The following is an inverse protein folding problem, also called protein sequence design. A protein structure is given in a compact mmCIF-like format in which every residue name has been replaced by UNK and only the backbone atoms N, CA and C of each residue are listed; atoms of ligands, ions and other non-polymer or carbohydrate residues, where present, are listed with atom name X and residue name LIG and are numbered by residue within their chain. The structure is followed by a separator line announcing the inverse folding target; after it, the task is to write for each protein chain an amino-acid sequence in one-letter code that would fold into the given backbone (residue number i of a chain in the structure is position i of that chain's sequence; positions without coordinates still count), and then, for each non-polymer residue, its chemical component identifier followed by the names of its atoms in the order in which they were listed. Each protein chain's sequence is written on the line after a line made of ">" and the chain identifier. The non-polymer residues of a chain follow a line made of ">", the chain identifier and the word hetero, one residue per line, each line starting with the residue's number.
data_IF_051908398755
#
_entry.id   IF_051908398755
#
_cell.length_a   1.000
_cell.length_b   1.000
_cell.length_c   1.000
_cell.angle_alpha   90.00
_cell.angle_beta   90.00
_cell.angle_gamma   90.00
#
_symmetry.space_group_name_H-M   'P 1'
#
loop_
_entity.id
_entity.type
_entity.pdbx_description
1 polymer ?
#
# COMPACT_ATOMS: atom_id res chain seq x y z
N UNK A 1 -3.11 24.10 3.83
CA UNK A 1 -2.80 24.84 2.62
C UNK A 1 -2.73 26.59 2.54
N UNK A 2 -4.00 26.97 2.86
CA UNK A 2 -4.32 29.00 2.90
C UNK A 2 -3.15 29.32 4.06
N UNK A 3 -3.13 28.94 5.24
CA UNK A 3 -2.13 29.87 6.19
C UNK A 3 -0.62 29.74 5.87
N UNK A 4 -0.22 28.77 4.92
CA UNK A 4 1.34 29.44 4.13
C UNK A 4 0.60 30.29 3.31
N UNK A 5 -0.25 30.11 2.37
CA UNK A 5 -0.09 31.47 1.61
C UNK A 5 -0.36 32.06 1.67
N UNK A 6 -1.63 32.71 3.06
CA UNK A 6 -1.45 33.62 3.86
C UNK A 6 -0.09 34.57 4.33
N UNK A 7 0.72 33.94 4.53
CA UNK A 7 2.14 34.36 4.98
C UNK A 7 3.12 35.12 3.66
N UNK A 8 2.85 33.91 2.51
CA UNK A 8 3.42 34.47 1.22
C UNK A 8 2.65 35.77 0.85
N UNK A 9 1.70 36.01 0.92
CA UNK A 9 0.73 37.26 0.67
C UNK A 9 1.33 38.51 1.39
N UNK A 10 0.99 38.14 2.78
CA UNK A 10 1.13 39.20 3.35
C UNK A 10 2.87 39.87 3.38
N UNK A 11 3.79 38.80 3.01
CA UNK A 11 4.98 38.85 2.63
C UNK A 11 5.44 39.62 1.20
N UNK A 12 4.92 39.49 0.53
CA UNK A 12 4.45 40.40 -0.73
C UNK A 12 4.51 41.78 -0.95
N UNK A 13 2.84 41.67 0.03
CA UNK A 13 2.30 42.70 -0.28
C UNK A 13 2.61 44.33 0.89
N UNK A 14 3.52 43.94 1.63
CA UNK A 14 4.13 44.89 2.91
C UNK A 14 5.57 44.83 2.11
N UNK A 15 5.63 46.37 1.90
CA UNK A 15 7.38 46.71 1.45
C UNK A 15 8.65 46.40 1.65
N UNK A 16 8.77 45.51 0.49
CA UNK A 16 10.22 44.90 1.18
C UNK A 16 11.23 45.33 1.62
N UNK A 17 11.59 46.42 1.96
CA UNK A 17 12.03 47.68 3.13
C UNK A 17 12.10 48.20 4.53
N UNK A 18 10.61 47.32 4.62
CA UNK A 18 10.22 47.72 5.97
C UNK A 18 9.99 46.54 7.00
N UNK A 19 10.61 46.71 8.45
CA UNK A 19 10.22 45.24 9.10
C UNK A 19 9.02 44.81 8.93
N UNK A 20 8.97 43.42 8.81
CA UNK A 20 7.50 42.86 8.50
C UNK A 20 7.51 41.51 10.09
N UNK A 21 6.52 41.77 10.77
CA UNK A 21 5.96 40.90 11.91
C UNK A 21 4.89 40.34 11.16
N UNK A 22 4.91 38.95 11.43
CA UNK A 22 3.83 38.06 10.95
C UNK A 22 3.68 37.14 12.10
N UNK A 23 2.32 37.33 12.70
CA UNK A 23 1.90 36.25 13.86
C UNK A 23 0.75 35.11 13.10
N UNK A 24 1.07 33.87 13.67
CA UNK A 24 -0.19 32.98 12.76
C UNK A 24 -0.21 31.62 14.08
N UNK A 25 -1.43 30.96 13.94
CA UNK A 25 -1.94 29.96 15.12
C UNK A 25 -1.52 28.83 14.50
N UNK A 26 -1.07 28.75 12.94
CA UNK A 26 -0.48 27.62 12.52
C UNK A 26 1.21 27.20 12.60
N UNK A 27 1.11 26.71 13.74
CA UNK A 27 2.43 25.59 14.16
C UNK A 27 3.30 25.08 13.28
N UNK A 28 2.25 24.15 12.25
CA UNK A 28 3.20 23.47 11.25
C UNK A 28 3.65 24.81 10.26
N UNK A 29 2.98 25.40 9.72
CA UNK A 29 3.99 26.95 8.91
C UNK A 29 4.38 27.43 9.58
N UNK A 30 4.73 27.85 10.91
CA UNK A 30 5.71 28.66 11.60
C UNK A 30 6.96 27.32 11.57
N UNK A 31 6.75 26.47 12.19
CA UNK A 31 7.89 25.29 12.71
C UNK A 31 8.71 24.79 10.58
N UNK A 32 7.48 24.71 9.93
CA UNK A 32 8.37 24.42 8.60
C UNK A 32 8.89 25.83 8.22
N UNK A 33 9.13 26.61 8.31
CA UNK A 33 9.77 28.26 8.12
C UNK A 33 10.76 28.50 8.76
N UNK A 34 10.83 27.91 10.17
CA UNK A 34 12.16 28.03 10.88
C UNK A 34 12.47 27.26 11.07
N UNK A 35 12.36 26.27 11.95
CA UNK A 35 12.95 24.96 12.68
C UNK A 35 13.06 23.96 11.49
N UNK A 36 12.23 23.60 10.65
CA UNK A 36 12.72 22.51 9.75
C UNK A 36 12.78 22.51 8.25
N UNK A 37 13.03 23.90 8.00
CA UNK A 37 13.43 24.80 6.75
C UNK A 37 14.78 24.42 6.17
N UNK A 38 15.83 23.93 6.61
CA UNK A 38 17.16 23.25 6.45
C UNK A 38 16.91 22.52 5.76
N UNK A 39 16.14 21.42 7.15
CA UNK A 39 16.01 19.85 6.58
C UNK A 39 14.88 19.66 5.36
N UNK A 40 14.36 20.19 5.24
CA UNK A 40 13.39 20.47 4.02
C UNK A 40 13.81 20.59 2.63
N UNK A 41 14.79 21.71 2.57
CA UNK A 41 15.13 22.15 1.61
C UNK A 41 17.15 20.98 0.82
N UNK A 42 17.38 20.52 2.32
CA UNK A 42 17.80 19.25 2.36
C UNK A 42 17.24 18.14 1.14
N UNK A 43 16.23 17.66 1.94
CA UNK A 43 15.54 17.46 1.21
C UNK A 43 15.04 17.08 -0.23
N UNK A 44 15.10 18.70 -0.39
CA UNK A 44 14.38 19.25 -1.86
C UNK A 44 12.94 18.47 -2.02
N UNK A 45 12.39 18.75 -1.04
CA UNK A 45 10.80 19.01 -0.49
C UNK A 45 10.69 17.66 -0.71
N UNK A 46 11.07 16.46 -1.00
CA UNK A 46 10.66 15.35 -1.48
C UNK A 46 9.31 14.60 -0.45
N UNK A 47 8.48 14.06 -0.88
CA UNK A 47 7.25 13.62 0.52
C UNK A 47 6.89 14.83 1.46
N UNK A 48 7.11 16.14 1.05
CA UNK A 48 6.65 17.47 2.12
C UNK A 48 4.93 18.01 1.48
N UNK A 49 4.59 17.62 2.33
CA UNK A 49 2.89 18.52 2.14
C UNK A 49 3.14 19.76 1.58
N UNK A 50 2.21 20.20 0.55
CA UNK A 50 2.59 21.76 0.47
C UNK A 50 4.14 22.64 0.11
N UNK A 51 4.69 21.42 -0.57
CA UNK A 51 6.15 21.76 -1.18
C UNK A 51 6.32 22.22 -1.77
N UNK A 52 5.18 23.11 -2.78
CA UNK A 52 5.53 24.42 -3.83
C UNK A 52 5.08 25.63 -3.16
N UNK A 53 3.90 25.52 -1.73
CA UNK A 53 3.51 26.82 -1.43
C UNK A 53 4.64 27.11 -0.37
N UNK A 54 5.62 25.83 0.41
CA UNK A 54 6.49 26.07 1.43
C UNK A 54 7.88 26.86 0.39
N UNK A 55 8.36 26.41 -0.50
CA UNK A 55 9.07 26.80 -1.40
C UNK A 55 9.13 28.55 -2.24
N UNK A 56 7.77 28.60 -2.47
CA UNK A 56 7.33 30.37 -3.04
C UNK A 56 7.23 30.99 -1.98
N UNK A 57 6.83 30.53 -0.54
CA UNK A 57 6.99 31.71 0.74
C UNK A 57 8.36 31.59 0.71
N UNK A 58 9.39 30.80 1.07
CA UNK A 58 10.67 30.76 0.96
C UNK A 58 11.44 31.52 0.23
N UNK A 59 10.83 31.58 -0.74
CA UNK A 59 11.64 32.67 -2.15
C UNK A 59 11.06 34.06 -1.75
N UNK A 60 9.66 34.17 -1.16
CA UNK A 60 9.37 35.82 -1.11
C UNK A 60 10.31 35.98 -0.05
N UNK A 61 9.84 35.71 1.33
CA UNK A 61 10.74 35.76 2.35
C UNK A 61 12.17 36.29 2.29
N UNK A 62 12.78 35.32 1.85
CA UNK A 62 14.39 35.91 1.17
C UNK A 62 14.81 36.81 0.12
N UNK A 63 13.71 37.07 -0.40
CA UNK A 63 13.74 37.94 -1.30
C UNK A 63 13.68 39.68 -0.50
N UNK A 64 12.96 39.21 0.55
CA UNK A 64 12.83 41.02 1.33
C UNK A 64 13.85 41.18 2.12
N UNK A 65 14.47 42.58 2.52
CA UNK A 65 15.87 43.43 2.59
C UNK A 65 15.54 43.66 4.19
N UNK A 66 14.14 43.96 4.42
CA UNK A 66 14.06 44.34 6.02
C UNK A 66 13.92 43.02 6.73
N UNK A 67 14.23 43.02 7.87
CA UNK A 67 14.11 42.01 9.23
C UNK A 67 12.05 41.24 8.85
N UNK A 68 12.19 39.86 8.74
CA UNK A 68 11.09 39.70 8.72
C UNK A 68 10.86 38.55 9.94
N UNK A 69 10.36 38.80 11.39
CA UNK A 69 9.78 38.11 12.21
C UNK A 69 8.74 37.04 12.03
N UNK A 70 8.55 35.87 12.22
CA UNK A 70 7.66 34.96 12.63
C UNK A 70 7.46 34.15 13.88
N UNK A 71 6.47 34.80 14.34
CA UNK A 71 5.54 34.14 15.46
C UNK A 71 4.80 33.12 15.95
N UNK A 72 4.79 32.05 16.47
CA UNK A 72 3.81 31.43 16.75
C UNK A 72 2.82 31.71 17.71
N UNK A 73 0.84 31.65 17.72
CA UNK A 73 1.08 32.88 18.64
C UNK A 73 -0.50 31.05 18.73
N UNK A 74 -0.52 31.50 20.19
CA UNK A 74 -1.87 30.17 20.48
C UNK A 74 -3.51 30.59 19.95
N UNK A 75 -3.83 29.66 18.97
CA UNK A 75 -5.14 30.09 18.61
C UNK A 75 -6.16 30.08 19.68
N UNK A 76 -7.28 31.21 19.58
CA UNK A 76 -8.45 31.47 20.46
C UNK A 76 -8.09 32.22 21.99
N UNK A 77 -6.78 32.70 21.73
CA UNK A 77 -6.40 33.55 22.65
C UNK A 77 -6.65 34.85 22.62
N UNK A 78 -8.22 35.08 22.11
CA UNK A 78 -8.79 36.41 21.89
C UNK A 78 -7.75 37.46 21.06
N UNK A 79 -6.75 37.42 21.02
CA UNK A 79 -5.84 38.14 19.68
C UNK A 79 -6.98 38.53 18.79
N UNK A 80 -7.39 39.54 18.63
CA UNK A 80 -8.17 40.33 17.78
C UNK A 80 -7.73 40.75 16.16
N UNK A 81 -5.97 40.77 16.22
CA UNK A 81 -5.93 40.80 14.75
C UNK A 81 -6.11 38.90 13.86
N UNK A 82 -5.86 37.92 14.54
CA UNK A 82 -5.62 36.89 14.61
C UNK A 82 -7.37 36.44 14.67
N UNK A 83 -8.27 36.33 15.48
CA UNK A 83 -9.44 36.29 15.20
C UNK A 83 -10.59 37.27 13.63
N UNK A 84 -9.63 38.27 13.26
CA UNK A 84 -9.99 38.76 12.15
C UNK A 84 -9.41 38.53 10.92
N UNK A 85 -8.45 37.48 10.88
CA UNK A 85 -7.68 37.04 10.10
C UNK A 85 -8.21 35.66 10.15
N UNK A 86 -9.21 34.64 10.49
CA UNK A 86 -9.46 33.58 10.41
C UNK A 86 -11.17 33.84 10.24
N UNK A 87 -11.45 34.95 10.70
CA UNK A 87 -12.73 35.49 9.86
C UNK A 87 -12.89 36.09 8.55
N UNK A 88 -11.56 35.98 7.73
CA UNK A 88 -11.35 36.62 6.18
C UNK A 88 -11.00 35.44 5.57
N UNK A 89 -10.41 34.58 6.13
CA UNK A 89 -9.86 33.35 5.96
C UNK A 89 -11.48 31.90 5.49
N UNK A 90 -12.17 31.91 6.69
CA UNK A 90 -13.73 31.56 6.40
C UNK A 90 -14.22 32.45 5.73
N UNK A 91 -14.03 33.67 5.18
CA UNK A 91 -15.47 34.20 4.57
C UNK A 91 -14.40 33.68 2.83
N UNK A 92 -13.08 33.85 2.40
CA UNK A 92 -12.23 32.95 1.81
C UNK A 92 -12.33 31.62 0.95
N UNK A 93 -12.94 30.77 1.97
CA UNK A 93 -13.88 29.33 2.34
C UNK A 93 -15.24 29.19 1.29
N UNK A 94 -15.61 30.62 1.23
CA UNK A 94 -16.87 30.38 1.27
C UNK A 94 -17.10 31.25 -0.45
N UNK A 95 -15.92 31.99 -1.18
CA UNK A 95 -16.07 32.43 -2.33
C UNK A 95 -16.52 31.56 -3.18
N UNK A 96 -17.19 31.62 -4.07
CA UNK A 96 -17.57 30.69 -5.36
C UNK A 96 -16.44 30.57 -6.71
N UNK A 97 -16.00 31.89 -6.33
CA UNK A 97 -14.51 31.95 -7.43
C UNK A 97 -12.97 31.68 -6.91
N UNK A 98 -12.36 31.06 -7.75
CA UNK A 98 -10.70 30.71 -7.00
C UNK A 98 -9.93 31.50 -7.39
N UNK A 99 -9.54 31.99 -6.19
CA UNK A 99 -8.55 33.36 -5.81
C UNK A 99 -7.04 32.38 -7.09
N UNK A 100 -6.59 33.43 -7.97
CA UNK A 100 -5.40 32.50 -8.72
C UNK A 100 -4.15 33.23 -7.97
N UNK A 101 -3.53 32.06 -7.37
CA UNK A 101 -2.32 32.37 -6.44
C UNK A 101 -1.27 31.69 -7.36
N UNK A 102 -0.04 32.65 -7.50
CA UNK A 102 1.02 32.49 -7.90
C UNK A 102 2.17 31.85 -7.16
N UNK A 103 2.63 30.98 -7.43
CA UNK A 103 3.37 29.84 -6.74
C UNK A 103 4.50 29.76 -7.78
N UNK A 104 5.17 30.49 -8.80
CA UNK A 104 6.28 30.58 -9.45
C UNK A 104 7.26 31.17 -8.22
N UNK A 105 8.55 29.99 -8.62
CA UNK A 105 10.26 30.68 -8.20
C UNK A 105 10.62 31.13 -9.01
N UNK A 106 11.15 32.75 -8.86
CA UNK A 106 12.96 32.51 -9.70
C UNK A 106 13.40 31.40 -9.82
N UNK A 107 14.03 30.94 -11.18
CA UNK A 107 15.07 30.09 -11.32
C UNK A 107 16.46 30.39 -10.30
N UNK A 108 16.91 31.69 -10.17
CA UNK A 108 18.07 32.14 -9.37
C UNK A 108 18.30 31.58 -7.80
N UNK A 109 16.68 31.32 -6.91
CA UNK A 109 16.86 30.95 -5.98
C UNK A 109 15.82 29.88 -5.68
N UNK A 110 15.60 28.68 -7.01
CA UNK A 110 14.40 27.34 -6.83
C UNK A 110 15.64 26.97 -6.50
N UNK A 111 15.72 25.61 -5.54
CA UNK A 111 15.72 24.45 -5.17
C UNK A 111 15.43 23.54 -6.37
N UNK A 112 16.34 22.76 -6.61
CA UNK A 112 16.59 22.01 -7.98
C UNK A 112 16.16 20.38 -7.82
N UNK A 113 16.81 20.54 -6.51
CA UNK A 113 16.50 19.17 -5.59
C UNK A 113 17.04 18.47 -4.68
N UNK A 114 16.71 17.49 -4.05
CA UNK A 114 17.82 17.16 -2.72
C UNK A 114 19.13 16.94 -2.63
N UNK A 115 19.51 17.37 -1.88
CA UNK A 115 21.21 17.26 -1.44
C UNK A 115 21.43 15.93 -1.43
N UNK A 116 22.38 15.19 -2.22
CA UNK A 116 23.48 14.28 -2.38
C UNK A 116 23.70 13.29 -1.14
N UNK A 117 24.15 14.46 0.11
CA UNK A 117 24.62 13.72 0.77
C UNK A 117 23.31 13.45 1.93
N UNK A 118 21.95 13.71 1.94
CA UNK A 118 21.27 13.79 2.39
C UNK A 118 20.01 13.05 2.20
N UNK A 119 20.46 12.28 0.84
CA UNK A 119 19.58 11.72 0.50
C UNK A 119 19.38 10.03 0.47
N UNK A 120 18.10 9.39 0.67
CA UNK A 120 18.32 8.12 1.24
C UNK A 120 17.36 7.14 -0.14
N UNK A 121 17.79 5.91 0.14
CA UNK A 121 17.11 4.88 -1.43
C UNK A 121 15.67 5.18 -1.36
N UNK A 122 14.82 5.12 0.23
CA UNK A 122 14.03 5.77 -0.03
C UNK A 122 13.14 6.71 -0.44
N UNK A 123 14.00 7.93 0.09
CA UNK A 123 13.50 9.19 -0.69
C UNK A 123 14.10 9.36 -1.89
N UNK A 124 14.85 8.88 -2.77
CA UNK A 124 15.32 8.42 -3.83
C UNK A 124 14.20 7.97 -5.13
N UNK A 125 13.89 6.58 -4.73
CA UNK A 125 12.66 5.86 -4.96
C UNK A 125 11.29 6.68 -4.94
N UNK A 126 10.97 6.95 -3.98
CA UNK A 126 9.77 8.28 -3.62
C UNK A 126 10.00 9.29 -4.87
N UNK A 127 11.05 10.07 -5.13
CA UNK A 127 10.83 10.70 -6.37
C UNK A 127 10.76 10.91 -7.78
N UNK A 128 11.37 9.31 -7.71
CA UNK A 128 11.05 8.69 -9.07
C UNK A 128 9.82 8.37 -9.19
N UNK A 129 9.33 7.82 -8.45
CA UNK A 129 7.54 7.66 -8.14
C UNK A 129 6.81 8.77 -7.96
N UNK A 130 6.81 9.18 -8.10
CA UNK A 130 6.27 11.21 -7.75
C UNK A 130 6.25 11.28 -9.22
N UNK A 131 7.33 11.65 -10.09
CA UNK A 131 8.26 11.84 -11.30
C UNK A 131 7.07 10.74 -12.21
N UNK A 132 7.61 9.51 -12.06
CA UNK A 132 6.82 8.12 -13.12
C UNK A 132 4.89 8.52 -12.89
N UNK A 133 4.47 8.94 -11.52
CA UNK A 133 3.28 8.97 -11.74
C UNK A 133 2.17 10.33 -12.14
N UNK A 134 2.98 10.82 -12.84
CA UNK A 134 3.16 12.02 -13.69
C UNK A 134 2.33 11.93 -14.90
N UNK A 135 3.53 10.64 -15.71
CA UNK A 135 3.18 10.12 -16.82
C UNK A 135 1.86 9.17 -16.78
N UNK A 136 0.95 9.73 -18.00
CA UNK A 136 -0.07 8.73 -18.05
C UNK A 136 -0.17 6.97 -18.23
N UNK A 137 0.68 6.55 -19.60
CA UNK A 137 1.38 5.37 -19.30
C UNK A 137 1.99 4.46 -17.70
N UNK A 138 2.35 5.66 -16.92
CA UNK A 138 2.67 4.69 -15.50
C UNK A 138 1.21 4.59 -14.84
N UNK A 139 0.65 5.73 -14.94
CA UNK A 139 -0.33 5.38 -14.33
C UNK A 139 -1.78 4.44 -14.41
N UNK A 140 -1.41 4.00 -16.25
CA UNK A 140 -2.49 3.21 -17.04
C UNK A 140 -1.75 1.55 -16.26
N UNK A 141 -0.28 1.92 -16.63
CA UNK A 141 0.79 0.20 -16.09
C UNK A 141 0.27 -0.04 -14.36
N UNK A 142 0.13 1.03 -13.68
CA UNK A 142 0.00 0.47 -12.50
C UNK A 142 -1.43 0.04 -11.79
N UNK A 143 -2.29 1.00 -12.43
CA UNK A 143 -3.93 0.43 -12.89
C UNK A 143 -4.05 -1.08 -13.17
N UNK A 144 -3.50 -1.53 -14.90
CA UNK A 144 -3.92 -3.04 -14.75
C UNK A 144 -3.14 -3.84 -14.00
N UNK A 145 -2.22 -3.40 -12.71
CA UNK A 145 -1.44 -4.70 -12.12
C UNK A 145 -2.56 -4.17 -10.93
N UNK A 146 -3.05 -3.55 -10.65
CA UNK A 146 -3.91 -3.11 -9.04
C UNK A 146 -5.30 -4.17 -9.59
N UNK A 147 -5.78 -3.95 -10.85
CA UNK A 147 -6.84 -4.67 -11.58
C UNK A 147 -6.83 -5.50 -11.22
N UNK A 148 -5.65 -6.70 -11.85
CA UNK A 148 -4.95 -7.93 -11.87
C UNK A 148 -5.02 -8.41 -10.37
N UNK A 149 -4.99 -7.97 -9.46
CA UNK A 149 -4.56 -8.02 -7.73
C UNK A 149 -6.11 -7.99 -7.69
N UNK A 150 -7.31 -7.62 -7.78
CA UNK A 150 -8.56 -7.11 -7.36
C UNK A 150 -9.15 -8.09 -7.47
N UNK A 151 -8.86 -8.98 -8.68
CA UNK A 151 -9.83 -10.38 -8.74
C UNK A 151 -9.20 -11.26 -7.71
N UNK A 152 -8.40 -11.97 -7.43
CA UNK A 152 -7.33 -12.46 -6.41
C UNK A 152 -8.22 -11.97 -5.03
N UNK A 153 -8.32 -10.44 -4.73
CA UNK A 153 -8.44 -10.11 -3.79
C UNK A 153 -10.25 -10.27 -3.78
N UNK A 154 -10.82 -10.17 -4.44
CA UNK A 154 -12.31 -10.05 -4.63
C UNK A 154 -13.02 -11.68 -4.03
N UNK A 155 -11.73 -13.06 -3.94
CA UNK A 155 -12.15 -13.86 -3.56
C UNK A 155 -12.17 -14.06 -1.98
N UNK A 156 -11.10 -13.48 -1.43
CA UNK A 156 -11.30 -13.06 -0.20
C UNK A 156 -12.70 -12.87 0.54
N UNK A 157 -13.17 -13.46 1.85
CA UNK A 157 -14.59 -13.41 2.36
C UNK A 157 -14.73 -11.53 2.41
N UNK A 158 -15.37 -11.00 2.67
CA UNK A 158 -15.63 -9.67 3.33
C UNK A 158 -15.92 -9.12 4.64
N UNK A 159 -16.24 -10.38 5.00
CA UNK A 159 -16.03 -10.55 6.95
C UNK A 159 -15.41 -12.37 6.83
N UNK A 160 -14.15 -12.21 8.02
CA UNK A 160 -13.85 -12.82 9.28
C UNK A 160 -13.46 -13.27 9.79
N UNK A 161 -14.48 -14.02 10.71
CA UNK A 161 -15.00 -14.14 12.19
C UNK A 161 -15.36 -12.42 12.42
N UNK A 162 -16.59 -12.46 11.41
CA UNK A 162 -17.09 -11.13 11.96
C UNK A 162 -16.68 -10.23 11.80
N UNK A 163 -15.48 -9.63 11.45
CA UNK A 163 -14.96 -8.66 11.27
C UNK A 163 -14.24 -8.11 9.57
N UNK A 164 -14.76 -7.08 9.17
CA UNK A 164 -14.52 -6.66 7.41
C UNK A 164 -13.08 -6.70 7.60
N UNK A 165 -12.95 -7.16 6.53
CA UNK A 165 -11.62 -7.66 6.14
C UNK A 165 -11.67 -6.02 4.96
N UNK A 166 -10.59 -5.69 5.80
CA UNK A 166 -9.75 -4.84 5.18
C UNK A 166 -8.69 -4.89 4.37
N UNK A 167 -7.86 -4.89 3.13
CA UNK A 167 -6.65 -5.28 2.44
C UNK A 167 -5.71 -5.05 3.37
N UNK A 168 -5.45 -4.04 4.32
CA UNK A 168 -4.17 -3.71 5.24
C UNK A 168 -4.37 -4.81 6.21
N UNK A 169 -5.55 -5.54 6.65
CA UNK A 169 -5.48 -6.91 7.72
C UNK A 169 -5.00 -7.93 6.54
N UNK A 170 -5.29 -8.11 5.43
CA UNK A 170 -4.63 -9.57 4.72
C UNK A 170 -3.27 -8.74 4.70
N UNK A 171 -3.02 -7.96 4.27
CA UNK A 171 -1.62 -7.60 3.73
C UNK A 171 -0.71 -7.69 4.89
N UNK A 172 -1.29 -7.81 6.25
CA UNK A 172 -0.57 -8.28 7.57
C UNK A 172 -0.59 -9.42 7.76
N UNK A 173 -1.41 -9.99 7.75
CA UNK A 173 -1.41 -11.64 7.81
C UNK A 173 -1.14 -12.06 6.75
N UNK A 174 -0.36 -12.29 5.72
CA UNK A 174 0.75 -12.60 4.69
C UNK A 174 2.03 -13.13 6.11
N UNK A 175 2.70 -12.15 6.89
CA UNK A 175 3.71 -11.86 7.87
C UNK A 175 3.57 -12.96 8.75
N UNK A 176 2.11 -13.30 9.20
CA UNK A 176 1.94 -14.21 10.03
C UNK A 176 3.29 -15.30 10.64
N UNK A 177 3.39 -15.37 11.80
CA UNK A 177 4.76 -16.10 12.41
C UNK A 177 4.18 -17.33 12.43
N UNK A 178 3.25 -18.38 12.42
CA UNK A 178 2.91 -19.60 12.22
C UNK A 178 3.09 -20.39 10.36
N UNK A 179 3.54 -19.10 9.60
CA UNK A 179 3.50 -18.84 8.16
C UNK A 179 5.02 -19.65 8.00
N UNK A 180 5.71 -20.32 7.35
CA UNK A 180 6.90 -20.84 6.66
C UNK A 180 7.21 -19.57 5.60
N UNK A 181 8.84 -18.81 5.66
CA UNK A 181 9.23 -18.01 5.00
C UNK A 181 8.75 -18.51 3.42
N UNK A 182 8.77 -19.40 2.85
CA UNK A 182 8.73 -19.79 1.30
C UNK A 182 6.56 -19.84 1.14
N UNK A 183 6.01 -20.07 1.62
CA UNK A 183 5.01 -19.88 2.34
C UNK A 183 3.73 -18.16 2.04
N UNK A 184 4.99 -17.86 2.69
CA UNK A 184 4.58 -16.16 2.79
C UNK A 184 5.09 -14.93 1.42
N UNK A 185 5.71 -15.90 1.17
CA UNK A 185 6.17 -15.47 -0.46
C UNK A 185 5.45 -16.24 -1.54
N UNK A 186 5.01 -17.56 -1.30
CA UNK A 186 3.72 -18.22 -2.52
C UNK A 186 2.67 -17.29 -2.11
N UNK A 187 2.19 -17.17 -0.92
CA UNK A 187 1.15 -16.32 -0.49
C UNK A 187 1.11 -14.53 -1.23
N UNK A 188 1.96 -14.15 -1.07
CA UNK A 188 2.21 -12.70 -1.48
C UNK A 188 1.55 -12.81 -2.99
N UNK A 189 2.55 -13.79 -4.00
CA UNK A 189 2.69 -13.90 -5.11
C UNK A 189 0.86 -13.87 -5.61
N UNK A 190 0.64 -14.86 -5.17
CA UNK A 190 -0.81 -15.44 -5.40
C UNK A 190 -2.02 -14.48 -5.20
N UNK A 191 -1.91 -13.44 -4.09
CA UNK A 191 -3.01 -12.88 -3.62
C UNK A 191 -2.45 -11.49 -4.69
N UNK A 192 -1.35 -11.62 -5.62
CA UNK A 192 -0.65 -10.13 -6.71
C UNK A 192 -0.69 -10.76 -7.90
N UNK A 193 -1.55 -12.49 -8.02
CA UNK A 193 -1.41 -12.66 -9.51
C UNK A 193 0.13 -12.65 -10.29
N UNK A 194 1.15 -13.20 -9.21
CA UNK A 194 2.28 -12.43 -9.99
C UNK A 194 3.16 -13.59 -10.50
N UNK A 195 2.53 -15.24 -10.49
CA UNK A 195 2.87 -16.37 -10.86
C UNK A 195 2.50 -16.33 -12.48
N UNK A 196 3.19 -17.31 -12.66
CA UNK A 196 3.40 -17.59 -13.95
C UNK A 196 2.03 -18.63 -14.83
N UNK A 197 0.98 -18.45 -14.51
CA UNK A 197 -0.19 -19.54 -14.75
C UNK A 197 -0.94 -18.46 -15.86
N UNK A 198 -1.68 -19.84 -16.57
CA UNK A 198 -3.24 -19.91 -17.53
C UNK A 198 -2.71 -18.63 -18.50
N UNK A 199 -3.12 -17.51 -18.61
CA UNK A 199 -3.73 -16.44 -19.44
C UNK A 199 -2.03 -15.53 -19.71
N UNK A 200 -1.42 -15.60 -18.37
CA UNK A 200 0.11 -14.99 -18.79
C UNK A 200 1.13 -15.89 -19.96
N UNK A 201 0.84 -17.09 -20.37
CA UNK A 201 1.26 -18.03 -21.18
C UNK A 201 0.43 -17.63 -22.58
N UNK A 202 -0.64 -17.22 -22.90
CA UNK A 202 -1.40 -16.76 -24.16
C UNK A 202 -0.35 -15.83 -24.59
N UNK A 203 0.10 -14.88 -24.69
CA UNK A 203 0.79 -13.65 -25.17
C UNK A 203 2.42 -14.29 -25.09
N UNK A 204 2.72 -15.43 -25.32
CA UNK A 204 4.44 -15.50 -25.50
C UNK A 204 4.25 -16.95 -26.26
N UNK A 205 5.03 -16.71 -27.56
CA UNK A 205 4.73 -17.58 -28.53
C UNK A 205 5.62 -18.54 -28.27
N UNK A 206 5.24 -20.01 -28.44
CA UNK A 206 5.89 -21.30 -28.24
C UNK A 206 5.64 -21.71 -27.02
N UNK A 207 4.82 -21.15 -25.92
CA UNK A 207 4.43 -21.55 -24.46
C UNK A 207 3.06 -21.73 -24.36
N UNK A 208 2.39 -21.18 -25.62
CA UNK A 208 0.63 -21.30 -25.32
C UNK A 208 -0.24 -22.25 -24.74
N UNK A 209 0.74 -23.59 -24.65
CA UNK A 209 0.07 -24.69 -24.25
C UNK A 209 -0.01 -24.95 -22.30
N UNK A 210 0.93 -24.39 -22.21
CA UNK A 210 1.06 -23.84 -20.86
C UNK A 210 -0.10 -22.77 -19.60
N UNK A 211 -1.08 -22.47 -21.08
CA UNK A 211 -2.09 -21.82 -20.64
C UNK A 211 -3.41 -22.62 -20.38
N UNK A 212 -3.14 -23.85 -20.44
CA UNK A 212 -4.00 -24.64 -20.13
C UNK A 212 -3.82 -26.00 -19.20
N UNK A 213 -4.64 -26.90 -18.36
CA UNK A 213 -4.60 -27.59 -17.63
C UNK A 213 -3.78 -29.12 -18.55
N UNK A 214 -3.23 -29.66 -18.79
CA UNK A 214 -2.97 -30.83 -19.36
C UNK A 214 -3.83 -31.97 -18.89
N UNK A 215 -4.32 -32.13 -17.77
CA UNK A 215 -5.18 -33.33 -17.41
C UNK A 215 -6.65 -32.39 -17.49
N UNK A 216 -7.04 -31.60 -16.95
CA UNK A 216 -8.48 -31.25 -16.52
C UNK A 216 -8.92 -30.43 -17.90
N UNK A 217 -7.95 -30.07 -18.95
CA UNK A 217 -8.30 -29.49 -20.60
C UNK A 217 -9.31 -28.37 -20.31
N UNK A 218 -8.96 -27.68 -19.06
CA UNK A 218 -9.54 -26.42 -18.93
C UNK A 218 -8.00 -25.03 -18.50
N UNK A 219 -8.65 -23.86 -18.54
CA UNK A 219 -8.11 -22.72 -18.30
C UNK A 219 -7.34 -23.18 -17.02
N UNK A 220 -5.66 -22.88 -17.20
CA UNK A 220 -5.36 -23.28 -15.59
C UNK A 220 -5.25 -21.71 -15.17
N UNK A 221 -5.73 -21.66 -13.89
CA UNK A 221 -5.58 -20.69 -12.87
C UNK A 221 -5.31 -21.51 -11.86
N UNK A 222 -4.39 -20.19 -10.42
CA UNK A 222 -4.19 -20.28 -9.57
C UNK A 222 -5.23 -21.25 -8.60
N UNK A 223 -6.26 -20.54 -8.26
CA UNK A 223 -7.58 -21.16 -8.06
C UNK A 223 -7.88 -22.68 -8.45
N UNK A 224 -7.74 -23.29 -9.62
CA UNK A 224 -8.28 -24.66 -10.43
C UNK A 224 -7.14 -25.45 -9.67
N UNK A 225 -5.86 -24.66 -9.56
CA UNK A 225 -4.39 -25.48 -9.42
C UNK A 225 -4.51 -26.34 -8.05
N UNK A 226 -5.05 -25.24 -6.82
CA UNK A 226 -5.47 -25.39 -5.82
C UNK A 226 -6.70 -26.53 -5.10
N UNK A 227 -7.98 -26.00 -5.93
CA UNK A 227 -8.56 -26.44 -5.14
C UNK A 227 -9.73 -27.76 -6.94
N UNK A 228 -9.03 -27.48 -7.55
CA UNK A 228 -10.53 -28.18 -8.56
C UNK A 228 -9.68 -29.10 -9.59
N UNK A 229 -8.32 -28.99 -9.80
CA UNK A 229 -7.36 -29.73 -10.58
C UNK A 229 -7.56 -31.31 -10.67
N UNK A 230 -7.85 -31.91 -11.03
CA UNK A 230 -8.05 -33.67 -11.20
C UNK A 230 -6.99 -33.88 -11.29
N UNK A 231 -5.71 -33.57 -11.10
CA UNK A 231 -3.95 -34.39 -11.59
C UNK A 231 -4.22 -35.07 -10.57
N UNK A 232 -2.92 -35.92 -10.53
CA UNK A 232 -2.74 -36.42 -9.26
C UNK A 232 -1.81 -35.97 -7.77
N UNK A 233 -2.37 -36.24 -6.39
CA UNK A 233 -2.15 -35.43 -5.34
C UNK A 233 -3.11 -34.36 -4.96
N UNK A 234 -3.53 -33.59 -5.57
CA UNK A 234 -4.10 -32.60 -5.39
C UNK A 234 -5.26 -32.85 -4.51
N UNK A 235 -5.98 -33.77 -4.81
CA UNK A 235 -7.49 -34.01 -4.27
C UNK A 235 -6.66 -34.88 -2.50
N UNK A 236 -5.87 -35.91 -2.90
CA UNK A 236 -5.34 -36.58 -1.88
C UNK A 236 -5.06 -35.63 -0.51
N UNK A 237 -4.14 -34.45 -0.75
CA UNK A 237 -3.10 -33.47 0.05
C UNK A 237 -4.57 -32.90 0.78
N UNK A 238 -5.66 -32.62 0.27
CA UNK A 238 -6.57 -32.06 1.17
C UNK A 238 -7.40 -33.23 2.27
N UNK A 239 -7.40 -34.38 1.46
CA UNK A 239 -8.01 -35.41 1.94
C UNK A 239 -7.22 -35.88 3.63
N UNK A 240 -5.86 -36.21 2.99
CA UNK A 240 -5.15 -35.91 4.70
C UNK A 240 -5.04 -34.88 5.12
N UNK A 241 -5.16 -33.49 4.95
CA UNK A 241 -5.52 -32.21 5.23
C UNK A 241 -6.78 -32.35 6.54
N UNK A 242 -7.94 -32.86 5.48
CA UNK A 242 -8.92 -32.51 6.40
C UNK A 242 -9.00 -34.11 7.46
N UNK A 243 -8.30 -35.35 7.77
CA UNK A 243 -7.75 -36.25 8.47
C UNK A 243 -7.10 -36.04 9.35
N UNK A 244 -5.27 -35.45 9.38
CA UNK A 244 -5.49 -34.60 10.38
C UNK A 244 -5.86 -33.91 10.97
N UNK A 245 -7.19 -32.65 10.41
CA UNK A 245 -7.99 -32.08 11.20
C UNK A 245 -9.07 -32.90 12.23
N UNK A 246 -9.57 -33.85 11.56
CA UNK A 246 -10.50 -34.63 12.08
C UNK A 246 -10.16 -35.13 13.11
N UNK A 247 -8.98 -35.29 13.82
CA UNK A 247 -8.59 -35.45 15.21
C UNK A 247 -9.24 -34.48 16.15
N UNK A 248 -9.38 -33.30 15.69
CA UNK A 248 -10.22 -32.23 16.44
C UNK A 248 -11.47 -32.53 16.39
N UNK A 249 -12.02 -32.05 17.84
CA UNK A 249 -13.86 -32.03 17.86
C UNK A 249 -14.07 -30.93 17.39
N UNK A 250 -13.56 -29.94 16.44
CA UNK A 250 -13.93 -28.76 15.88
C UNK A 250 -14.24 -29.12 14.58
N UNK A 251 -15.19 -28.20 13.59
CA UNK A 251 -15.88 -28.51 12.14
C UNK A 251 -14.33 -28.04 11.64
N UNK A 252 -14.51 -29.03 10.45
CA UNK A 252 -13.38 -28.55 9.46
C UNK A 252 -14.11 -27.66 8.19
N UNK A 253 -13.25 -27.05 8.12
CA UNK A 253 -13.48 -25.45 7.48
C UNK A 253 -13.02 -25.60 6.48
N UNK A 254 -12.96 -26.28 5.34
CA UNK A 254 -13.35 -26.66 3.43
C UNK A 254 -12.90 -25.45 3.56
N UNK A 255 -11.28 -25.59 2.50
CA UNK A 255 -10.52 -24.74 1.84
C UNK A 255 -11.28 -24.06 0.64
N UNK A 256 -11.63 -23.01 0.49
CA UNK A 256 -12.17 -22.38 -0.45
C UNK A 256 -10.76 -21.32 -0.79
N UNK A 257 -10.76 -20.97 -2.07
CA UNK A 257 -9.61 -19.88 -2.48
C UNK A 257 -9.37 -18.44 -1.79
N UNK A 258 -10.61 -17.69 -1.06
CA UNK A 258 -10.62 -17.05 0.12
C UNK A 258 -10.02 -17.25 1.02
N UNK A 259 -10.09 -18.39 1.70
CA UNK A 259 -10.08 -19.06 3.02
C UNK A 259 -8.46 -19.16 3.06
N UNK A 260 -7.93 -19.84 1.51
CA UNK A 260 -6.19 -19.85 1.58
C UNK A 260 -5.70 -18.61 1.54
N UNK A 261 -6.26 -17.73 0.69
CA UNK A 261 -6.21 -16.24 0.91
C UNK A 261 -5.63 -15.69 1.88
N UNK A 262 -6.75 -15.66 2.69
CA UNK A 262 -7.10 -15.31 4.20
C UNK A 262 -7.21 -16.29 5.72
N UNK A 263 -6.12 -17.59 5.23
CA UNK A 263 -6.00 -18.09 6.15
C UNK A 263 -5.46 -17.66 7.86
N UNK A 264 -4.62 -16.54 7.27
CA UNK A 264 -3.60 -15.52 8.56
C UNK A 264 -4.30 -14.68 9.08
N UNK A 265 -6.25 -14.91 8.56
CA UNK A 265 -6.45 -13.86 9.57
C UNK A 265 -8.18 -14.89 10.48
N UNK A 266 -7.77 -16.32 10.17
CA UNK A 266 -9.21 -17.05 10.74
C UNK A 266 -8.90 -17.53 11.89
N UNK A 267 -9.89 -17.55 12.79
CA UNK A 267 -10.22 -17.83 13.94
C UNK A 267 -10.92 -18.41 14.59
N UNK A 268 -10.40 -20.23 14.78
CA UNK A 268 -11.32 -21.16 15.23
C UNK A 268 -12.11 -20.61 16.65
N UNK A 269 -13.13 -20.82 16.48
CA UNK A 269 -14.16 -20.69 17.78
C UNK A 269 -14.76 -21.73 18.42
N UNK A 270 -15.29 -22.41 20.18
CA UNK A 270 -15.62 -23.22 20.25
C UNK A 270 -17.67 -22.69 19.93
N UNK A 271 -18.15 -24.04 20.24
CA UNK A 271 -19.66 -23.71 20.36
C UNK A 271 -20.12 -22.43 21.19
N UNK A 272 -19.43 -22.25 21.91
CA UNK A 272 -19.52 -20.90 23.44
C UNK A 272 -19.02 -19.67 22.78
N UNK A 273 -18.15 -19.48 21.40
CA UNK A 273 -18.10 -18.28 20.60
C UNK A 273 -16.35 -17.92 21.41
N UNK A 274 -16.00 -18.50 22.17
CA UNK A 274 -14.32 -18.44 22.66
C UNK A 274 -13.48 -18.82 21.73
N UNK A 275 -12.48 -18.38 21.74
CA UNK A 275 -10.96 -18.46 20.86
C UNK A 275 -10.07 -19.44 21.34
N UNK A 276 -10.40 -20.22 19.79
CA UNK A 276 -9.23 -21.57 20.30
C UNK A 276 -8.23 -21.28 19.47
N UNK A 277 -7.09 -20.90 20.06
CA UNK A 277 -5.66 -20.77 19.85
C UNK A 277 -5.26 -21.73 19.11
N UNK A 278 -5.44 -22.46 19.83
CA UNK A 278 -4.22 -23.77 19.27
C UNK A 278 -4.90 -24.17 18.01
N UNK A 279 -6.36 -24.54 17.66
CA UNK A 279 -6.77 -25.46 16.35
C UNK A 279 -6.70 -23.92 15.56
N UNK A 280 -7.12 -22.74 15.89
CA UNK A 280 -6.61 -21.85 14.93
C UNK A 280 -5.35 -21.59 14.06
N UNK A 281 -3.76 -21.98 15.22
CA UNK A 281 -2.79 -21.85 14.87
C UNK A 281 -2.47 -23.64 13.83
N UNK A 282 -3.40 -24.71 14.02
CA UNK A 282 -2.95 -25.58 13.72
C UNK A 282 -3.74 -25.84 12.31
N UNK A 283 -5.07 -24.79 12.02
CA UNK A 283 -5.73 -25.06 10.80
C UNK A 283 -4.69 -23.87 9.72
N UNK A 284 -4.07 -23.07 10.00
CA UNK A 284 -3.12 -21.89 9.43
C UNK A 284 -1.99 -22.67 9.11
N UNK A 285 -1.56 -23.57 9.59
CA UNK A 285 -0.48 -24.43 9.52
C UNK A 285 -0.80 -25.39 8.39
N UNK A 286 -1.66 -26.04 8.98
CA UNK A 286 -2.50 -27.08 7.54
C UNK A 286 -2.97 -26.72 5.97
N UNK A 287 -3.53 -26.05 6.51
CA UNK A 287 -3.89 -25.00 5.10
C UNK A 287 -2.56 -24.21 4.27
N UNK A 288 -1.59 -24.13 4.85
CA UNK A 288 -1.23 -23.03 4.58
C UNK A 288 0.37 -24.11 3.75
N UNK A 289 0.68 -25.13 4.80
CA UNK A 289 1.81 -26.05 3.74
C UNK A 289 1.01 -27.09 3.12
N UNK A 290 0.25 -27.37 2.84
CA UNK A 290 -1.08 -28.33 2.09
C UNK A 290 -1.09 -27.27 0.57
N UNK A 291 -1.54 -26.29 1.09
CA UNK A 291 -1.82 -25.11 -0.42
C UNK A 291 -0.60 -25.10 -1.32
N UNK A 292 0.78 -24.87 -0.56
CA UNK A 292 2.04 -24.93 -0.93
C UNK A 292 2.32 -25.90 -1.60
N UNK A 293 2.72 -27.28 -0.67
CA UNK A 293 2.59 -28.56 -1.65
C UNK A 293 1.85 -29.15 -3.03
N UNK A 294 0.67 -28.43 -3.18
CA UNK A 294 -0.17 -28.74 -3.94
C UNK A 294 0.74 -27.73 -5.20
N UNK A 295 0.92 -26.21 -4.95
CA UNK A 295 1.38 -26.08 -5.80
C UNK A 295 3.18 -26.28 -6.31
N UNK A 296 3.76 -26.87 -5.64
CA UNK A 296 5.32 -27.45 -5.42
C UNK A 296 4.86 -28.87 -6.72
N UNK A 297 4.36 -29.48 -6.25
CA UNK A 297 3.85 -30.74 -7.16
C UNK A 297 3.73 -30.23 -8.38
N UNK A 298 2.85 -29.30 -8.53
CA UNK A 298 2.16 -28.90 -10.06
C UNK A 298 3.21 -28.33 -10.81
N UNK A 299 4.62 -27.25 -10.41
CA UNK A 299 5.73 -27.11 -10.37
C UNK A 299 6.04 -28.00 -10.94
N UNK A 300 6.37 -29.15 -10.08
CA UNK A 300 7.82 -30.28 -10.94
C UNK A 300 6.97 -30.72 -11.45
N UNK A 301 6.04 -31.01 -11.65
CA UNK A 301 5.53 -31.65 -13.08
C UNK A 301 5.07 -30.76 -14.28
N UNK A 302 4.39 -29.93 -14.34
CA UNK A 302 4.26 -29.09 -15.21
C UNK A 302 5.52 -28.21 -15.76
N UNK A 303 6.78 -27.39 -15.02
CA UNK A 303 7.45 -26.32 -15.27
C UNK A 303 9.35 -27.56 -15.23
N UNK A 304 9.12 -28.87 -14.39
CA UNK A 304 10.15 -29.66 -14.46
C UNK A 304 10.23 -30.78 -15.13
N UNK A 305 9.03 -30.95 -15.45
CA UNK A 305 8.80 -32.63 -16.20
C UNK A 305 8.72 -33.59 -15.70
N UNK A 306 8.81 -33.41 -14.09
CA UNK A 306 8.34 -34.80 -13.79
C UNK A 306 7.25 -35.59 -13.75
N UNK A 307 7.32 -36.74 -13.31
CA UNK A 307 6.39 -37.84 -13.56
C UNK A 307 5.37 -37.58 -12.24
N UNK A 308 4.38 -37.81 -12.68
CA UNK A 308 3.53 -37.33 -11.07
C UNK A 308 3.53 -38.35 -10.42
N UNK A 309 3.63 -37.59 -8.81
CA UNK A 309 3.71 -38.83 -7.80
C UNK A 309 2.49 -39.38 -7.34
N UNK A 310 3.04 -41.06 -7.28
CA UNK A 310 1.99 -42.16 -6.66
C UNK A 310 1.57 -41.32 -5.48
N UNK A 311 0.15 -41.75 -5.26
CA UNK A 311 -0.51 -41.49 -3.79
C UNK A 311 0.18 -42.14 -2.67
N UNK A 312 1.11 -43.49 -2.66
CA UNK A 312 1.97 -44.08 -1.49
C UNK A 312 3.03 -43.08 -1.51
N UNK A 313 3.89 -41.98 -2.29
CA UNK A 313 4.56 -40.97 -2.27
C UNK A 313 4.21 -39.76 -1.80
N UNK A 314 2.64 -39.49 -1.80
CA UNK A 314 2.15 -38.17 -1.18
C UNK A 314 1.62 -38.73 0.57
N UNK A 315 1.40 -40.06 0.93
CA UNK A 315 1.41 -40.88 2.13
C UNK A 315 2.42 -40.56 3.24
N UNK A 316 3.87 -40.59 2.48
CA UNK A 316 4.97 -40.82 3.39
C UNK A 316 5.81 -39.30 3.42
#
# INVERSE_FOLDING_TARGET
>A
MGEIIAIKEASERVNKETELKISSESKTCIDGLMVNLQKWEDYGYIGIANSKEFQATTAVLRARKALTSLQWVKGHAHIEGNEKADKLANEGQLKTAIDNIELSVERSVRMTGAKLKTITQSMATKAIQNKKMKTPCYRKALHHRALSNKKQQSAVPKEINGTKSLDKLIWKSIRHKDFSRPFRYFLWMTIHNGYKVGDYWRNIPTMEHHTECHHCKCDESMEHILLECEAHGQAKIWELAKDLWNVKKTEWIAPDFGTILSCGLIKIKDPEGKYMRGDSRLYRIIVSESAHLIWKLRCDRVINGKVDFLETEIEN
#
